data_IF_197572863360
#
_entry.id   IF_197572863360
#
_cell.length_a   1.000
_cell.length_b   1.000
_cell.length_c   1.000
_cell.angle_alpha   90.00
_cell.angle_beta   90.00
_cell.angle_gamma   90.00
#
_symmetry.space_group_name_H-M   'P 1'
#
loop_
_entity.id
_entity.type
_entity.pdbx_description
1 polymer ?
#
# COMPACT_ATOMS: atom_id res chain seq x y z
N UNK A 1 2.74 18.10 -5.99
CA UNK A 1 3.79 19.18 -7.42
C UNK A 1 3.18 20.56 -6.14
N UNK A 2 4.07 21.10 -5.91
CA UNK A 2 3.88 22.16 -5.09
C UNK A 2 5.35 23.47 -6.22
N UNK A 3 6.00 23.45 -7.02
CA UNK A 3 6.89 23.85 -7.73
C UNK A 3 6.21 24.42 -8.66
N UNK A 4 6.92 25.56 -9.36
CA UNK A 4 6.17 25.51 -10.57
C UNK A 4 6.26 25.07 -11.56
N UNK A 5 7.55 24.28 -11.72
CA UNK A 5 8.29 23.34 -12.35
C UNK A 5 7.46 21.86 -12.51
N UNK A 6 6.69 21.55 -11.33
CA UNK A 6 6.24 20.52 -11.20
C UNK A 6 4.34 20.34 -12.14
N UNK A 7 4.22 22.21 -11.62
CA UNK A 7 2.68 22.55 -11.72
C UNK A 7 2.58 22.48 -13.29
N UNK A 8 3.56 23.48 -14.31
CA UNK A 8 3.57 23.48 -15.38
C UNK A 8 4.34 23.03 -16.30
N UNK A 9 3.45 22.48 -17.33
CA UNK A 9 4.70 21.81 -18.55
C UNK A 9 3.69 20.93 -19.63
N UNK A 10 4.05 19.83 -20.10
CA UNK A 10 3.32 19.20 -21.18
C UNK A 10 2.04 18.73 -20.63
N UNK A 11 2.21 18.13 -19.45
CA UNK A 11 1.00 17.90 -18.41
C UNK A 11 1.46 18.55 -17.68
N UNK A 12 0.17 19.45 -16.81
CA UNK A 12 0.20 20.22 -15.93
C UNK A 12 0.02 18.90 -14.18
N UNK A 13 0.35 19.77 -13.50
CA UNK A 13 0.94 18.93 -11.78
C UNK A 13 0.60 17.66 -11.67
N UNK A 14 2.39 17.42 -12.20
CA UNK A 14 3.14 15.84 -12.51
C UNK A 14 4.34 16.02 -11.42
N UNK A 15 4.48 14.85 -10.72
CA UNK A 15 6.10 14.36 -10.51
C UNK A 15 5.75 12.74 -10.27
N UNK A 16 6.48 12.74 -11.21
CA UNK A 16 7.00 10.98 -10.59
C UNK A 16 8.22 10.35 -10.75
N UNK A 17 8.78 10.00 -9.44
CA UNK A 17 9.97 9.18 -9.48
C UNK A 17 10.69 8.70 -10.24
N UNK A 18 11.77 8.41 -10.81
CA UNK A 18 11.69 7.91 -11.71
C UNK A 18 13.49 6.80 -11.64
N UNK A 19 14.62 7.72 -10.67
CA UNK A 19 15.57 7.20 -10.44
C UNK A 19 15.88 7.56 -8.83
N UNK A 20 16.94 7.14 -7.84
CA UNK A 20 17.15 7.19 -6.92
C UNK A 20 19.07 7.09 -7.25
N UNK A 21 19.29 7.86 -5.70
CA UNK A 21 21.20 7.45 -5.86
C UNK A 21 21.30 7.86 -3.74
N UNK A 22 22.00 7.49 -3.82
CA UNK A 22 22.21 7.49 -1.84
C UNK A 22 24.05 7.78 -1.78
N UNK A 23 23.91 9.20 -1.39
CA UNK A 23 25.49 9.61 -1.02
C UNK A 23 25.28 9.76 0.72
N UNK A 24 25.75 9.07 1.11
CA UNK A 24 26.21 9.32 2.72
C UNK A 24 24.91 9.36 3.42
N UNK A 25 23.87 9.47 4.29
CA UNK A 25 23.26 9.59 4.86
C UNK A 25 21.97 10.55 4.03
N UNK A 26 22.26 10.27 2.74
CA UNK A 26 21.02 11.62 1.84
C UNK A 26 20.61 10.38 0.71
N UNK A 27 19.39 10.51 0.64
CA UNK A 27 18.73 10.16 -0.88
C UNK A 27 18.61 10.81 -1.77
N UNK A 28 18.90 10.92 -2.71
CA UNK A 28 18.67 11.82 -4.15
C UNK A 28 17.79 10.90 -4.60
N UNK A 29 16.28 11.62 -4.82
CA UNK A 29 14.67 11.15 -5.51
C UNK A 29 15.03 11.94 -6.64
N UNK A 30 15.88 11.29 -8.14
CA UNK A 30 15.43 11.85 -9.56
C UNK A 30 13.65 12.16 -9.75
N UNK A 31 13.38 13.03 -10.34
CA UNK A 31 11.92 12.76 -11.18
C UNK A 31 11.67 13.35 -12.07
N UNK A 32 10.79 13.08 -13.34
CA UNK A 32 9.81 13.75 -13.91
C UNK A 32 8.50 14.85 -12.69
N UNK A 33 9.08 15.75 -13.76
CA UNK A 33 8.34 17.16 -13.30
C UNK A 33 7.29 17.58 -14.63
N UNK A 34 6.32 17.83 -14.28
CA UNK A 34 5.55 17.73 -15.31
C UNK A 34 5.35 17.91 -16.82
N UNK A 35 5.81 16.48 -17.27
CA UNK A 35 6.45 15.72 -18.29
C UNK A 35 7.38 16.57 -19.07
N UNK A 36 7.94 17.70 -18.47
CA UNK A 36 8.53 18.76 -18.96
C UNK A 36 10.74 18.77 -18.46
N UNK A 37 10.37 18.38 -17.47
CA UNK A 37 11.79 18.85 -16.55
C UNK A 37 11.98 17.29 -16.01
N UNK A 38 13.27 17.54 -15.69
CA UNK A 38 13.84 16.43 -14.88
C UNK A 38 14.07 17.33 -13.58
N UNK A 39 13.96 16.84 -12.10
CA UNK A 39 14.14 17.43 -11.03
C UNK A 39 14.58 16.57 -10.39
N UNK A 40 15.07 16.77 -8.89
CA UNK A 40 15.76 16.20 -8.14
C UNK A 40 15.83 16.89 -6.38
N UNK A 41 15.48 16.01 -5.63
CA UNK A 41 14.98 16.45 -4.60
C UNK A 41 15.75 15.24 -3.34
N UNK A 42 16.55 16.05 -2.10
CA UNK A 42 17.36 15.31 -1.34
C UNK A 42 17.04 14.94 0.26
N UNK A 43 16.74 13.77 0.84
CA UNK A 43 16.19 13.82 1.97
C UNK A 43 17.02 13.13 2.75
N UNK A 44 16.99 13.08 4.18
CA UNK A 44 18.10 12.41 5.10
C UNK A 44 17.33 10.89 5.12
N UNK A 45 17.55 9.71 4.88
CA UNK A 45 17.23 8.56 4.63
C UNK A 45 17.06 7.59 5.87
N UNK A 46 17.58 7.87 7.20
CA UNK A 46 16.87 7.56 7.93
C UNK A 46 15.96 7.89 8.59
N UNK A 47 15.97 9.25 8.42
CA UNK A 47 14.60 9.97 8.54
C UNK A 47 13.17 9.59 8.28
N UNK A 48 13.97 9.61 6.60
CA UNK A 48 12.59 9.07 5.67
C UNK A 48 11.59 7.46 6.48
N UNK A 49 13.00 6.40 6.46
CA UNK A 49 12.65 5.25 7.06
C UNK A 49 11.44 5.46 8.03
N UNK A 50 12.00 6.43 9.57
CA UNK A 50 11.78 6.54 10.83
C UNK A 50 10.42 6.83 10.18
N UNK A 51 10.27 8.07 9.53
CA UNK A 51 8.53 8.32 9.34
C UNK A 51 7.77 7.45 8.62
N UNK A 52 7.76 6.44 7.44
CA UNK A 52 7.66 5.28 6.99
C UNK A 52 7.78 4.47 8.09
N UNK A 53 7.97 4.06 8.38
CA UNK A 53 7.77 3.00 9.70
C UNK A 53 7.35 3.67 10.92
N UNK A 54 7.28 4.75 11.07
CA UNK A 54 6.39 5.24 12.56
C UNK A 54 5.03 5.40 11.82
N UNK A 55 4.37 5.46 10.69
CA UNK A 55 3.36 5.21 10.42
C UNK A 55 2.33 4.18 11.37
N UNK A 56 1.75 4.19 11.64
CA UNK A 56 0.65 3.23 12.58
C UNK A 56 0.01 2.60 11.38
N UNK A 57 0.61 1.91 10.15
CA UNK A 57 0.22 1.11 9.12
C UNK A 57 0.79 -0.14 9.83
N UNK A 58 -0.37 -0.85 10.64
CA UNK A 58 0.53 -2.21 11.28
C UNK A 58 1.07 -2.88 10.97
N UNK A 59 2.26 -2.94 11.55
CA UNK A 59 2.91 -4.01 11.84
C UNK A 59 2.74 -5.13 12.83
N UNK A 60 1.77 -6.37 11.47
CA UNK A 60 0.04 -6.85 12.21
C UNK A 60 -0.25 -7.13 10.71
N UNK A 61 -0.16 -6.84 10.03
CA UNK A 61 -1.01 -6.74 8.32
C UNK A 61 -0.88 -8.30 7.49
N UNK A 62 0.38 -8.70 8.02
CA UNK A 62 1.01 -10.15 7.53
C UNK A 62 0.23 -11.13 8.33
N UNK A 63 0.37 -10.77 9.88
CA UNK A 63 -0.32 -11.87 11.27
C UNK A 63 -1.82 -11.74 10.45
N UNK A 64 -2.51 -10.61 10.61
CA UNK A 64 -3.79 -10.35 9.71
C UNK A 64 -4.15 -11.21 9.15
N UNK A 65 -3.53 -11.43 7.81
CA UNK A 65 -3.60 -12.22 6.83
C UNK A 65 -3.07 -13.20 7.10
N UNK A 66 -2.41 -14.06 7.51
CA UNK A 66 -2.14 -15.22 8.46
C UNK A 66 -3.53 -15.82 9.08
N UNK A 67 -4.29 -14.92 9.82
CA UNK A 67 -5.53 -15.21 10.61
C UNK A 67 -6.66 -15.38 9.73
N UNK A 68 -6.48 -14.49 8.91
CA UNK A 68 -7.84 -14.59 7.57
C UNK A 68 -7.45 -15.53 6.83
N UNK A 69 -6.64 -16.01 6.05
CA UNK A 69 -6.72 -16.99 5.29
C UNK A 69 -6.87 -18.64 6.16
N UNK A 70 -6.31 -18.67 7.62
CA UNK A 70 -6.72 -19.70 8.32
C UNK A 70 -8.16 -19.99 8.91
N UNK A 71 -8.88 -18.84 8.86
CA UNK A 71 -10.97 -19.06 9.07
C UNK A 71 -11.10 -18.95 7.89
N UNK A 72 -10.45 -18.77 6.53
CA UNK A 72 -11.21 -18.56 5.34
C UNK A 72 -10.53 -20.37 4.48
N UNK A 73 -9.86 -21.24 5.06
CA UNK A 73 -9.52 -22.33 3.97
C UNK A 73 -10.76 -23.30 4.34
N UNK A 74 -11.67 -23.15 5.41
CA UNK A 74 -12.65 -24.14 5.17
C UNK A 74 -14.18 -23.69 4.81
N UNK A 75 -14.27 -22.37 4.43
CA UNK A 75 -15.42 -21.71 4.53
C UNK A 75 -15.50 -20.55 4.11
N UNK A 76 -16.12 -20.13 3.02
CA UNK A 76 -16.23 -18.81 2.53
C UNK A 76 -16.07 -17.51 3.66
N UNK A 77 -16.30 -16.43 3.37
CA UNK A 77 -16.40 -15.38 4.38
C UNK A 77 -16.57 -13.86 3.93
N UNK A 78 -17.45 -13.43 4.36
CA UNK A 78 -17.53 -12.29 3.84
C UNK A 78 -16.84 -11.25 4.99
N UNK A 79 -16.51 -9.67 3.92
CA UNK A 79 -15.43 -9.25 4.80
C UNK A 79 -16.47 -8.23 6.53
N UNK A 80 -17.32 -8.82 6.28
CA UNK A 80 -18.58 -8.20 7.20
C UNK A 80 -18.74 -9.38 8.64
N UNK A 81 -18.12 -10.36 7.83
CA UNK A 81 -18.06 -11.69 8.99
C UNK A 81 -16.80 -11.51 9.98
N UNK A 82 -15.57 -11.30 8.77
CA UNK A 82 -14.30 -11.29 9.42
C UNK A 82 -14.05 -10.19 10.39
N UNK A 83 -14.91 -9.22 9.93
CA UNK A 83 -14.65 -7.54 11.01
C UNK A 83 -15.17 -8.29 12.25
N UNK A 84 -16.29 -8.35 12.97
CA UNK A 84 -17.36 -9.28 13.55
C UNK A 84 -16.04 -10.08 14.59
N UNK A 85 -15.75 -11.16 13.52
CA UNK A 85 -14.92 -12.57 14.31
C UNK A 85 -13.73 -12.23 14.71
N UNK A 86 -12.86 -11.16 14.12
CA UNK A 86 -11.43 -10.50 14.57
C UNK A 86 -11.56 -9.11 15.42
N UNK A 87 -12.51 -8.67 15.50
CA UNK A 87 -12.53 -7.49 16.09
C UNK A 87 -11.88 -6.41 16.19
N UNK A 88 -11.76 -6.22 14.20
CA UNK A 88 -10.55 -5.09 13.50
C UNK A 88 -11.60 -4.11 13.17
N UNK A 89 -11.15 -3.13 12.19
CA UNK A 89 -11.93 -1.96 11.38
C UNK A 89 -11.38 -3.00 10.09
N UNK A 90 -12.47 -2.67 8.82
CA UNK A 90 -12.52 -2.96 8.04
C UNK A 90 -11.32 -2.66 6.87
N UNK A 91 -10.60 -1.62 6.93
CA UNK A 91 -9.61 -0.99 6.67
C UNK A 91 -8.54 -2.00 6.93
N UNK A 92 -8.50 -2.37 7.94
CA UNK A 92 -7.33 -3.94 8.31
C UNK A 92 -7.76 -5.03 7.44
N UNK A 93 -9.09 -5.69 7.84
CA UNK A 93 -9.43 -6.58 6.81
C UNK A 93 -8.65 -6.45 5.40
N UNK A 94 -9.30 -5.42 5.09
CA UNK A 94 -9.14 -5.15 3.14
C UNK A 94 -7.76 -5.27 2.71
N UNK A 95 -6.87 -4.52 4.01
CA UNK A 95 -5.36 -4.64 3.51
C UNK A 95 -4.49 -6.19 3.36
N UNK A 96 -5.42 -6.72 4.59
CA UNK A 96 -4.88 -8.35 5.14
C UNK A 96 -5.26 -9.24 3.82
N UNK A 97 -6.63 -8.69 3.16
CA UNK A 97 -7.00 -9.52 2.13
C UNK A 97 -6.56 -9.07 0.98
N UNK A 98 -6.27 -7.99 0.45
CA UNK A 98 -5.30 -7.53 -0.36
C UNK A 98 -3.58 -8.13 -0.30
N UNK A 99 -3.10 -8.27 0.54
CA UNK A 99 -2.25 -9.21 0.84
C UNK A 99 -1.95 -10.27 0.20
N UNK A 100 -2.93 -10.89 0.98
CA UNK A 100 -2.99 -12.52 0.50
C UNK A 100 -3.50 -12.73 -1.09
N UNK A 101 -4.36 -11.57 -1.65
CA UNK A 101 -4.89 -11.74 -3.03
C UNK A 101 -3.43 -11.24 -3.75
N UNK A 102 -2.30 -10.55 -3.13
CA UNK A 102 -1.14 -10.05 -4.22
C UNK A 102 -0.49 -11.22 -4.50
N UNK A 103 -0.59 -12.63 -3.42
CA UNK A 103 0.50 -13.50 -3.52
C UNK A 103 -0.68 -14.85 -3.46
N UNK A 104 -1.64 -14.43 -4.38
CA UNK A 104 -2.65 -15.38 -4.73
C UNK A 104 -3.02 -16.61 -3.91
N UNK A 105 -2.99 -16.21 -3.08
CA UNK A 105 -3.82 -16.83 -1.84
C UNK A 105 -4.77 -17.13 -1.30
N UNK A 106 -5.92 -15.93 -1.85
CA UNK A 106 -7.17 -15.47 -1.89
C UNK A 106 -7.75 -15.68 -3.18
N UNK A 107 -9.31 -16.57 -3.23
CA UNK A 107 -10.15 -15.87 -4.12
C UNK A 107 -11.46 -14.97 -3.41
N UNK A 108 -11.23 -14.02 -4.33
CA UNK A 108 -12.41 -12.63 -3.73
C UNK A 108 -13.79 -12.96 -4.78
N UNK A 109 -15.06 -13.28 -4.60
CA UNK A 109 -16.01 -12.82 -4.92
C UNK A 109 -16.78 -11.62 -4.13
N UNK A 110 -17.77 -11.13 -5.08
CA UNK A 110 -18.68 -9.76 -4.58
C UNK A 110 -20.10 -10.66 -4.79
N UNK A 111 -20.80 -10.80 -3.80
CA UNK A 111 -22.03 -11.13 -3.64
C UNK A 111 -22.65 -10.19 -2.79
N UNK A 112 -24.35 -10.16 -3.16
CA UNK A 112 -24.91 -8.75 -2.68
C UNK A 112 -24.34 -7.44 -1.71
N UNK A 113 -23.19 -7.17 -2.45
CA UNK A 113 -22.60 -6.16 -2.46
C UNK A 113 -21.72 -5.54 -1.06
N UNK A 114 -21.46 -7.48 -0.69
CA UNK A 114 -20.27 -7.98 0.08
C UNK A 114 -19.04 -8.59 -0.46
N UNK A 115 -17.87 -8.02 0.02
CA UNK A 115 -17.08 -8.87 -0.44
C UNK A 115 -16.46 -10.21 0.35
N UNK A 116 -16.41 -11.32 -0.68
CA UNK A 116 -16.48 -12.64 0.25
C UNK A 116 -15.28 -13.48 -0.11
N UNK A 117 -14.58 -13.65 1.06
CA UNK A 117 -12.56 -14.11 0.67
C UNK A 117 -12.98 -15.51 0.81
N UNK A 118 -11.95 -16.26 -0.46
CA UNK A 118 -11.74 -18.01 0.26
C UNK A 118 -10.32 -18.48 0.22
N UNK A 119 -9.80 -18.84 1.19
CA UNK A 119 -8.20 -19.28 0.84
C UNK A 119 -8.40 -20.48 0.05
N UNK A 120 -7.07 -20.29 -0.71
CA UNK A 120 -6.88 -21.00 -2.04
C UNK A 120 -5.23 -21.75 -1.34
N UNK A 121 -4.98 -22.83 -1.98
CA UNK A 121 -3.68 -23.82 -1.00
C UNK A 121 -3.21 -23.85 -2.59
#
# INVERSE_FOLDING_TARGET
PIEDYEKVGDVNNVVFPTGTAIFGERLYIYYGAADKRIAVVSVNLHKLLHELLSSDLEVGIGFLAGQIFNLTIKEEKSVTQLMNLMNQKEYLILMAIGWLTREDKVLCRIDSDELIVRSIK
#
